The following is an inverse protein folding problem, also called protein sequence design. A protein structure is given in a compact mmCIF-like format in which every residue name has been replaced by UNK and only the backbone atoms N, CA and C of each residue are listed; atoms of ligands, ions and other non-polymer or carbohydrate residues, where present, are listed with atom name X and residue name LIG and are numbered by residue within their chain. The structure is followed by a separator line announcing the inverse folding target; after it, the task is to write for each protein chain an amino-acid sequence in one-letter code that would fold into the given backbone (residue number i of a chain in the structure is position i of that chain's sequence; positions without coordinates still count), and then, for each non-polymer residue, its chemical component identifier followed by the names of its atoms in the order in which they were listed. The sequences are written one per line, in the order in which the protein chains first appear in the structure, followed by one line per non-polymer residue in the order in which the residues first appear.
data_IF_754788500529
#
_entry.id   IF_754788500529
#
_cell.length_a   1.000
_cell.length_b   1.000
_cell.length_c   1.000
_cell.angle_alpha   90.00
_cell.angle_beta   90.00
_cell.angle_gamma   90.00
#
_symmetry.space_group_name_H-M   'P 1'
#
loop_
_entity.id
_entity.type
_entity.pdbx_description
1 polymer ?
#
# COMPACT_ATOMS: atom_id res chain seq x y z
N UNK A 1 -58.69 -33.49 13.97
CA UNK A 1 -59.04 -32.06 13.47
C UNK A 1 -57.91 -31.44 14.23
N UNK A 2 -56.83 -30.36 14.16
CA UNK A 2 -56.03 -29.91 13.20
C UNK A 2 -54.45 -29.53 13.80
N UNK A 3 -53.68 -30.29 12.59
CA UNK A 3 -52.32 -29.51 13.02
C UNK A 3 -52.53 -28.18 13.05
N UNK A 4 -51.74 -27.52 13.62
CA UNK A 4 -50.70 -25.59 13.46
C UNK A 4 -49.00 -25.77 13.50
N UNK A 5 -49.03 -26.74 12.31
CA UNK A 5 -47.10 -26.11 12.22
C UNK A 5 -46.97 -24.75 11.24
N UNK A 6 -46.63 -23.56 11.87
CA UNK A 6 -46.20 -22.90 11.50
C UNK A 6 -44.60 -22.76 11.38
N UNK A 7 -44.22 -23.31 10.69
CA UNK A 7 -42.95 -23.28 10.12
C UNK A 7 -42.41 -21.64 9.18
N UNK A 8 -41.86 -21.15 9.69
CA UNK A 8 -41.45 -19.65 10.08
C UNK A 8 -39.50 -20.13 9.14
N UNK A 9 -40.40 -20.74 7.56
CA UNK A 9 -38.89 -20.81 6.71
C UNK A 9 -38.47 -19.22 6.18
N UNK A 10 -37.24 -19.49 7.12
CA UNK A 10 -36.00 -17.81 7.09
C UNK A 10 -35.98 -17.64 5.63
N UNK A 11 -36.78 -16.81 5.03
CA UNK A 11 -36.31 -16.36 3.69
C UNK A 11 -34.91 -15.86 3.56
N UNK A 12 -33.68 -16.99 3.43
CA UNK A 12 -32.61 -16.55 2.52
C UNK A 12 -32.57 -16.12 1.59
N UNK A 13 -32.29 -14.42 1.35
CA UNK A 13 -32.34 -13.56 0.41
C UNK A 13 -30.95 -13.66 -0.09
N UNK A 14 -29.97 -14.33 -0.98
CA UNK A 14 -28.81 -14.17 -1.68
C UNK A 14 -28.22 -12.48 -1.39
N UNK A 15 -27.31 -12.00 -0.24
CA UNK A 15 -26.96 -11.17 -0.16
C UNK A 15 -26.52 -10.51 -1.34
N UNK A 16 -26.99 -10.15 -3.00
CA UNK A 16 -26.13 -9.51 -3.46
C UNK A 16 -25.03 -8.90 -2.71
N UNK A 17 -24.00 -9.30 -3.85
CA UNK A 17 -22.84 -8.94 -3.29
C UNK A 17 -22.67 -7.00 -3.66
N UNK A 18 -22.89 -6.64 -2.66
CA UNK A 18 -22.70 -5.13 -2.45
C UNK A 18 -21.43 -4.34 -3.06
N UNK A 19 -21.91 -3.54 -4.65
CA UNK A 19 -20.90 -3.05 -5.43
C UNK A 19 -19.85 -2.36 -4.98
N UNK A 20 -18.84 -2.57 -5.61
CA UNK A 20 -16.95 -2.62 -5.10
C UNK A 20 -17.61 -0.89 -4.19
N UNK A 21 -16.67 -0.49 -3.27
CA UNK A 21 -16.99 0.77 -3.38
C UNK A 21 -15.96 1.22 -3.85
N UNK A 22 -16.16 2.63 -4.37
CA UNK A 22 -15.35 3.09 -5.25
C UNK A 22 -13.76 3.44 -5.28
N UNK A 23 -13.80 3.43 -3.63
CA UNK A 23 -11.77 3.48 -3.73
C UNK A 23 -11.10 1.79 -3.38
N UNK A 24 -12.19 1.18 -3.07
CA UNK A 24 -11.82 -0.27 -2.91
C UNK A 24 -11.52 -0.92 -4.80
N UNK A 25 -12.60 0.22 -5.88
CA UNK A 25 -12.49 -0.06 -6.98
C UNK A 25 -11.28 0.72 -7.77
N UNK A 26 -10.98 1.65 -7.01
CA UNK A 26 -9.32 2.63 -7.41
C UNK A 26 -7.90 2.34 -7.37
N UNK A 27 -8.34 1.66 -5.75
CA UNK A 27 -7.35 1.16 -5.66
C UNK A 27 -6.90 -0.64 -5.87
N UNK A 28 -7.53 -1.76 -5.95
CA UNK A 28 -8.04 -2.75 -7.58
C UNK A 28 -7.44 -2.03 -8.84
N UNK A 29 -7.81 -1.51 -9.22
CA UNK A 29 -6.98 -0.40 -11.10
C UNK A 29 -5.76 -0.38 -10.40
N UNK A 30 -5.64 0.19 -9.70
CA UNK A 30 -3.81 0.91 -9.25
C UNK A 30 -2.82 -0.61 -9.31
N UNK A 31 -3.52 -1.62 -8.49
CA UNK A 31 -2.52 -3.02 -8.30
C UNK A 31 -2.90 -3.30 -9.56
N UNK A 32 -3.84 -3.36 -10.62
CA UNK A 32 -3.87 -4.42 -11.79
C UNK A 32 -2.97 -3.14 -12.88
N UNK A 33 -2.78 -2.15 -12.78
CA UNK A 33 -1.77 -1.26 -13.41
C UNK A 33 -0.60 -1.73 -13.27
N UNK A 34 -0.09 -1.66 -11.94
CA UNK A 34 1.71 -2.28 -11.56
C UNK A 34 1.55 -3.43 -11.73
N UNK A 35 0.81 -4.58 -11.71
CA UNK A 35 0.97 -5.66 -12.22
C UNK A 35 1.25 -6.31 -13.53
N UNK A 36 0.31 -5.14 -14.63
CA UNK A 36 -0.26 -5.94 -15.90
C UNK A 36 1.19 -5.32 -16.87
N UNK A 37 2.40 -5.05 -16.31
CA UNK A 37 3.66 -5.13 -16.67
C UNK A 37 3.59 -3.69 -17.61
N UNK A 38 2.66 -2.83 -17.97
CA UNK A 38 2.50 -2.02 -19.32
C UNK A 38 3.29 -0.55 -19.03
N UNK A 39 3.64 -0.72 -17.69
CA UNK A 39 4.34 0.68 -17.28
C UNK A 39 5.77 0.03 -16.95
N UNK A 40 6.47 1.18 -17.50
CA UNK A 40 8.21 1.07 -17.11
C UNK A 40 8.23 1.27 -15.50
N UNK A 41 7.75 2.33 -15.07
CA UNK A 41 7.94 2.33 -13.94
C UNK A 41 6.77 1.69 -12.82
N UNK A 42 6.93 0.81 -12.01
CA UNK A 42 5.75 0.15 -11.19
C UNK A 42 5.81 0.41 -9.82
N UNK A 43 5.69 1.59 -9.51
CA UNK A 43 5.44 2.45 -8.14
C UNK A 43 3.92 2.78 -7.88
N UNK A 44 3.15 3.18 -6.61
CA UNK A 44 1.96 3.90 -6.71
C UNK A 44 2.06 3.94 -4.98
N UNK A 45 1.11 4.36 -4.50
CA UNK A 45 0.65 5.32 -3.01
C UNK A 45 -0.42 4.99 -3.48
N UNK A 46 -0.96 4.48 -1.97
CA UNK A 46 -2.39 4.20 -1.86
C UNK A 46 -2.44 4.87 0.03
N UNK A 47 -3.61 5.63 -0.36
CA UNK A 47 -3.79 6.28 0.56
C UNK A 47 -4.68 5.60 1.85
N UNK A 48 -4.32 5.36 3.22
CA UNK A 48 -5.25 4.70 4.04
C UNK A 48 -6.09 5.59 5.07
N UNK A 49 -7.47 5.55 4.85
CA UNK A 49 -8.16 6.16 5.97
C UNK A 49 -8.21 5.77 7.19
N UNK A 50 -8.09 6.56 8.28
CA UNK A 50 -7.75 5.98 9.93
C UNK A 50 -7.86 4.98 10.69
N UNK A 51 -9.48 4.44 9.88
CA UNK A 51 -10.06 2.92 10.50
C UNK A 51 -9.20 1.62 10.07
N UNK A 52 -8.38 2.30 8.53
CA UNK A 52 -7.43 0.98 8.25
C UNK A 52 -6.28 0.92 8.85
N UNK A 53 -5.49 2.08 9.24
CA UNK A 53 -4.18 2.00 9.69
C UNK A 53 -4.48 1.22 11.01
N UNK A 54 -3.17 0.21 10.93
CA UNK A 54 -2.93 -1.00 11.78
C UNK A 54 -3.38 -1.99 11.09
N UNK A 55 -3.84 -2.09 9.96
CA UNK A 55 -4.66 -3.06 9.11
C UNK A 55 -4.31 -3.27 7.65
N UNK A 56 -3.01 -3.05 7.42
CA UNK A 56 -2.60 -3.25 6.13
C UNK A 56 -2.24 -4.16 5.15
N UNK A 57 -2.16 -5.22 6.28
CA UNK A 57 -2.07 -6.65 6.22
C UNK A 57 -3.03 -7.11 5.92
N UNK A 58 -4.58 -6.73 6.05
CA UNK A 58 -6.04 -7.05 5.52
C UNK A 58 -6.34 -6.43 4.62
N UNK A 59 -5.64 -5.18 4.08
CA UNK A 59 -6.17 -4.65 2.49
C UNK A 59 -5.43 -4.93 1.70
N UNK A 60 -3.61 -5.65 1.76
CA UNK A 60 -3.17 -6.28 0.99
C UNK A 60 -3.73 -7.87 0.71
N UNK A 61 -4.29 -8.44 1.65
CA UNK A 61 -4.99 -9.54 1.55
C UNK A 61 -6.20 -9.67 0.76
N UNK A 62 -6.84 -8.42 0.65
CA UNK A 62 -8.28 -8.10 -0.39
C UNK A 62 -7.55 -7.85 -1.90
N UNK A 63 -6.35 -6.74 -1.77
CA UNK A 63 -5.94 -6.92 -3.17
C UNK A 63 -5.32 -7.90 -3.71
N UNK A 64 -5.08 -8.58 -2.91
CA UNK A 64 -4.55 -9.97 -3.30
C UNK A 64 -2.47 -9.53 -4.08
N UNK A 65 -2.01 -8.80 -3.27
CA UNK A 65 -0.61 -8.65 -2.96
C UNK A 65 -0.10 -8.75 -1.97
N UNK A 66 1.13 -9.03 -1.80
CA UNK A 66 2.23 -9.42 -0.82
C UNK A 66 2.41 -8.10 0.09
N UNK A 67 2.59 -8.17 1.32
CA UNK A 67 2.53 -7.00 2.43
C UNK A 67 3.67 -7.14 3.14
N UNK A 68 4.47 -6.03 3.65
CA UNK A 68 5.29 -6.01 4.71
C UNK A 68 5.37 -4.63 5.55
N UNK A 69 5.46 -4.72 6.77
CA UNK A 69 5.77 -3.73 7.56
C UNK A 69 6.83 -3.05 8.03
N UNK A 70 7.19 -2.03 7.29
CA UNK A 70 8.49 -1.60 7.27
C UNK A 70 9.14 -1.32 8.70
N UNK A 71 8.36 -0.99 9.45
CA UNK A 71 9.32 -0.69 11.04
C UNK A 71 9.91 -2.18 11.30
N UNK A 72 8.86 -3.23 11.09
CA UNK A 72 9.06 -4.79 11.40
C UNK A 72 10.14 -5.31 10.96
N UNK A 73 10.29 -5.30 9.41
CA UNK A 73 11.05 -5.24 8.54
C UNK A 73 12.69 -4.83 8.87
N UNK A 74 12.64 -3.30 9.06
CA UNK A 74 13.84 -2.49 9.35
C UNK A 74 14.12 -3.00 10.93
N UNK A 75 13.27 -2.93 12.65
CA UNK A 75 13.67 -3.88 13.09
C UNK A 75 14.48 -5.19 13.32
N UNK A 76 13.81 -6.02 12.58
CA UNK A 76 14.51 -7.38 12.45
C UNK A 76 16.28 -7.60 12.05
N UNK A 77 16.48 -6.48 11.50
CA UNK A 77 17.55 -6.18 10.67
C UNK A 77 18.79 -5.66 11.97
N UNK A 78 18.49 -5.14 12.87
CA UNK A 78 19.00 -3.70 13.79
C UNK A 78 20.07 -4.69 14.51
N UNK A 79 21.25 -4.49 14.13
CA UNK A 79 22.36 -5.51 15.06
C UNK A 79 22.45 -4.93 16.83
N UNK A 80 21.83 -5.14 17.89
CA UNK A 80 22.14 -4.47 19.33
C UNK A 80 23.32 -4.16 19.35
N UNK A 81 23.85 -3.31 19.72
CA UNK A 81 23.15 -2.30 20.25
C UNK A 81 22.99 -0.57 19.34
N UNK A 82 22.62 -0.73 18.50
CA UNK A 82 21.99 0.04 17.50
C UNK A 82 20.74 0.61 17.62
N UNK A 83 20.83 2.11 18.33
CA UNK A 83 19.42 2.81 19.13
C UNK A 83 19.23 3.87 17.75
N UNK A 84 20.00 4.19 16.92
CA UNK A 84 19.59 5.15 15.88
C UNK A 84 19.73 4.70 14.21
N UNK A 85 18.99 5.06 13.44
CA UNK A 85 18.61 5.05 12.11
C UNK A 85 19.02 6.44 11.38
N UNK A 86 20.46 5.95 11.36
CA UNK A 86 20.41 7.15 9.99
C UNK A 86 19.88 7.26 8.39
N UNK A 87 18.77 8.19 8.58
CA UNK A 87 18.21 8.24 7.69
C UNK A 87 18.09 9.37 6.80
N UNK A 88 18.23 8.70 5.33
CA UNK A 88 18.34 9.17 4.30
C UNK A 88 17.41 8.59 2.70
N UNK A 89 17.48 9.90 1.79
CA UNK A 89 17.20 9.74 0.85
C UNK A 89 16.93 8.18 0.28
N UNK A 90 18.67 8.25 -0.04
CA UNK A 90 19.42 6.91 -0.77
C UNK A 90 19.47 5.80 0.02
N UNK A 91 19.00 5.83 1.28
CA UNK A 91 19.39 5.00 2.68
C UNK A 91 17.85 4.13 2.13
N UNK A 92 16.99 4.63 2.06
CA UNK A 92 15.30 4.36 2.09
C UNK A 92 14.96 3.34 0.97
N UNK A 93 15.30 4.41 -0.32
CA UNK A 93 15.34 3.73 -1.16
C UNK A 93 16.46 2.50 -1.72
N UNK A 94 17.39 2.46 -1.12
CA UNK A 94 18.33 1.14 -1.14
C UNK A 94 17.29 0.09 -0.22
N UNK A 95 16.66 0.23 0.97
CA UNK A 95 15.77 -1.03 1.49
C UNK A 95 14.81 -0.91 0.84
N UNK A 96 13.95 -0.24 -0.06
CA UNK A 96 12.97 -0.45 -0.93
C UNK A 96 13.42 -1.70 -1.82
N UNK A 97 15.02 -1.04 -2.35
CA UNK A 97 15.19 -1.80 -3.30
C UNK A 97 15.47 -3.43 -2.87
N UNK A 98 16.24 -3.48 -1.47
CA UNK A 98 16.51 -4.61 -1.20
C UNK A 98 14.80 -5.62 -1.19
N UNK A 99 14.18 -4.85 -0.26
CA UNK A 99 12.52 -5.72 -0.51
C UNK A 99 11.79 -5.82 -1.50
N UNK A 100 12.45 -5.39 -3.08
CA UNK A 100 12.00 -5.89 -4.14
C UNK A 100 12.74 -6.92 -4.82
N UNK A 101 13.92 -7.39 -4.04
CA UNK A 101 14.09 -8.21 -4.38
C UNK A 101 14.66 -10.05 -3.96
N UNK A 102 13.78 -8.91 -2.37
CA UNK A 102 12.76 -10.11 -1.52
C UNK A 102 12.04 -11.37 -1.99
N UNK A 103 11.70 -12.11 -1.86
CA UNK A 103 10.69 -13.46 -1.76
C UNK A 103 9.55 -13.38 -1.25
N UNK A 104 8.56 -12.78 -1.98
CA UNK A 104 7.41 -12.76 -1.69
C UNK A 104 6.03 -13.52 -2.87
N UNK A 105 4.94 -13.63 -2.38
CA UNK A 105 4.35 -14.53 -3.28
C UNK A 105 3.60 -14.02 -3.89
N UNK A 106 3.31 -12.75 -3.91
CA UNK A 106 3.16 -12.15 -4.95
C UNK A 106 3.98 -10.75 -6.03
N UNK A 107 3.46 -10.49 -6.92
CA UNK A 107 4.49 -9.76 -7.91
C UNK A 107 4.28 -8.05 -7.43
N UNK A 108 2.96 -7.55 -6.16
CA UNK A 108 3.35 -6.39 -6.20
C UNK A 108 3.25 -6.63 -4.83
N UNK A 109 4.18 -5.58 -3.65
CA UNK A 109 4.39 -5.66 -2.61
C UNK A 109 4.01 -4.31 -2.25
N UNK A 110 3.09 -4.31 -1.28
CA UNK A 110 2.66 -3.46 -0.43
C UNK A 110 3.19 -2.77 0.86
N UNK A 111 4.16 -1.52 0.96
CA UNK A 111 4.81 -1.43 2.04
C UNK A 111 4.15 -0.52 2.85
N UNK A 112 3.83 -0.32 3.98
CA UNK A 112 3.25 -0.13 5.35
C UNK A 112 4.42 0.64 6.29
N UNK A 113 3.37 1.46 6.72
CA UNK A 113 4.46 2.10 8.50
C UNK A 113 5.54 2.91 7.57
N UNK A 114 6.42 3.31 6.25
CA UNK A 114 6.98 4.50 5.67
C UNK A 114 6.88 5.71 5.67
N UNK A 115 5.59 6.70 6.11
CA UNK A 115 4.99 7.81 6.44
C UNK A 115 6.06 8.15 7.06
N UNK A 116 6.43 7.49 8.79
CA UNK A 116 7.53 8.00 9.55
C UNK A 116 8.74 8.14 9.03
N UNK A 117 9.63 7.45 8.85
CA UNK A 117 11.16 7.28 8.09
C UNK A 117 10.93 8.65 7.23
N UNK A 118 9.66 9.06 5.99
CA UNK A 118 9.88 10.25 5.16
C UNK A 118 9.33 11.19 5.80
N UNK A 119 8.71 11.51 7.12
CA UNK A 119 8.34 12.79 7.44
C UNK A 119 9.77 13.27 7.97
N UNK A 120 10.91 12.08 8.50
CA UNK A 120 11.84 12.82 9.34
C UNK A 120 12.94 12.87 8.48
N UNK A 121 13.14 12.78 7.17
CA UNK A 121 13.82 13.09 6.18
C UNK A 121 13.37 14.81 6.12
N UNK A 122 14.61 15.21 5.80
CA UNK A 122 14.78 16.55 5.60
C UNK A 122 13.83 16.99 4.09
N UNK A 123 13.49 18.06 3.95
CA UNK A 123 12.55 18.55 2.63
C UNK A 123 13.79 18.24 1.49
N UNK A 124 14.69 18.67 1.46
CA UNK A 124 15.46 18.55 0.30
C UNK A 124 15.81 16.85 0.21
N UNK A 125 15.73 16.04 0.99
CA UNK A 125 15.79 14.47 1.27
C UNK A 125 14.27 13.95 0.80
N UNK A 126 13.37 14.58 1.23
CA UNK A 126 12.07 13.72 0.52
C UNK A 126 11.62 13.99 -0.70
N UNK A 127 11.99 15.49 -1.01
CA UNK A 127 11.83 15.34 -2.65
C UNK A 127 12.61 14.56 -3.40
N UNK A 128 13.56 14.22 -2.84
CA UNK A 128 14.52 13.31 -3.87
C UNK A 128 14.26 11.92 -3.63
N UNK A 129 13.62 11.59 -2.41
CA UNK A 129 12.87 10.22 -2.53
C UNK A 129 11.95 10.33 -3.22
N UNK A 130 11.15 11.04 -3.33
CA UNK A 130 9.80 11.09 -4.23
C UNK A 130 10.14 11.14 -5.89
N UNK A 131 11.06 11.95 -6.30
CA UNK A 131 11.37 12.09 -7.89
C UNK A 131 12.31 10.65 -8.20
N UNK A 132 13.02 10.13 -7.22
CA UNK A 132 13.46 8.90 -7.29
C UNK A 132 12.45 7.72 -7.62
N UNK A 133 11.57 7.51 -7.02
CA UNK A 133 10.45 6.82 -6.14
C UNK A 133 9.43 6.65 -7.73
N UNK A 134 8.94 7.95 -8.35
CA UNK A 134 8.38 8.11 -9.30
C UNK A 134 8.80 7.84 -10.57
N UNK A 135 10.10 7.45 -10.65
CA UNK A 135 11.09 7.20 -11.87
C UNK A 135 11.81 6.35 -12.05
N UNK A 136 11.51 5.71 -10.73
CA UNK A 136 12.98 4.40 -10.63
C UNK A 136 12.44 3.10 -10.83
N UNK A 137 12.96 2.61 -10.19
CA UNK A 137 12.60 0.60 -10.19
C UNK A 137 12.06 -0.04 -11.38
N UNK A 138 12.33 0.80 -12.34
CA UNK A 138 11.94 -0.11 -13.70
C UNK A 138 12.31 -1.24 -13.84
N UNK A 139 13.47 -1.64 -13.48
CA UNK A 139 13.86 -3.25 -13.65
C UNK A 139 13.83 -4.02 -12.71
N UNK A 140 12.66 -3.41 -11.38
CA UNK A 140 12.80 -4.79 -10.21
C UNK A 140 11.38 -5.36 -10.62
N UNK A 141 11.95 -6.33 -10.01
CA UNK A 141 11.05 -7.77 -10.13
C UNK A 141 9.45 -7.85 -10.33
N UNK A 142 9.42 -7.09 -8.94
CA UNK A 142 8.25 -6.88 -8.29
C UNK A 142 8.22 -5.12 -8.42
N UNK A 143 6.52 -4.74 -8.36
CA UNK A 143 6.15 -3.38 -8.43
C UNK A 143 5.73 -3.27 -6.52
N UNK A 144 5.73 -2.26 -6.20
CA UNK A 144 5.85 -0.93 -4.86
C UNK A 144 4.75 -0.41 -4.76
N UNK A 145 3.86 -0.82 -3.90
CA UNK A 145 2.90 0.40 -3.26
C UNK A 145 2.34 0.73 -1.60
N UNK A 146 3.44 1.89 -1.51
CA UNK A 146 3.03 2.39 -0.31
C UNK A 146 1.90 3.11 0.42
N UNK A 147 1.87 2.23 1.16
CA UNK A 147 0.65 2.37 2.41
C UNK A 147 0.74 3.70 2.85
N UNK A 148 -0.08 4.91 2.69
CA UNK A 148 0.15 6.35 3.52
C UNK A 148 -1.11 5.91 4.21
N UNK A 149 -1.42 6.55 5.56
CA UNK A 149 -1.82 7.67 5.84
C UNK A 149 -2.62 8.62 5.28
N UNK A 150 -4.32 9.11 5.06
CA UNK A 150 -4.44 9.98 4.63
C UNK A 150 -4.39 11.44 4.86
N UNK A 151 -4.41 11.20 6.05
CA UNK A 151 -3.89 12.67 6.91
C UNK A 151 -2.68 12.45 6.94
N UNK A 152 -1.70 11.89 6.35
CA UNK A 152 0.06 12.55 6.56
C UNK A 152 0.42 13.46 5.03
N UNK A 153 -0.05 14.70 5.24
CA UNK A 153 0.21 15.53 3.91
C UNK A 153 1.79 15.67 3.87
N UNK A 154 2.50 16.14 4.98
CA UNK A 154 3.73 15.59 5.18
C UNK A 154 4.58 14.80 4.64
N UNK A 155 4.12 13.77 4.81
CA UNK A 155 4.90 12.10 3.81
C UNK A 155 4.97 12.29 2.15
N UNK A 156 3.59 12.53 1.86
CA UNK A 156 3.33 12.82 0.17
C UNK A 156 4.19 13.67 -0.45
N UNK A 157 4.49 13.78 -2.09
CA UNK A 157 4.78 14.14 -2.67
C UNK A 157 4.39 15.57 -3.19
N UNK A 158 5.17 16.47 -3.08
CA UNK A 158 4.42 17.56 -3.52
C UNK A 158 3.57 17.71 -4.48
N UNK A 159 4.22 16.90 -5.67
CA UNK A 159 3.14 16.75 -6.76
C UNK A 159 2.37 15.70 -6.67
N UNK A 160 1.65 15.33 -5.73
CA UNK A 160 0.04 14.29 -5.68
C UNK A 160 -0.75 14.54 -6.68
N UNK A 161 -0.66 15.67 -7.35
CA UNK A 161 -1.76 15.21 -8.62
C UNK A 161 -1.45 14.76 -9.69
N UNK A 162 -0.29 15.03 -10.09
CA UNK A 162 0.60 14.25 -11.07
C UNK A 162 0.89 13.02 -11.11
N UNK A 163 0.55 12.28 -9.22
CA UNK A 163 0.61 10.71 -9.61
C UNK A 163 -0.86 10.49 -9.63
N UNK A 164 -1.64 11.04 -8.94
CA UNK A 164 -3.19 10.92 -9.65
C UNK A 164 -3.52 10.82 -11.23
N UNK A 165 -3.15 11.59 -11.61
CA UNK A 165 -3.56 12.23 -13.43
C UNK A 165 -2.94 9.94 -14.00
N UNK A 166 -1.91 10.53 -13.40
CA UNK A 166 -1.17 9.07 -14.02
C UNK A 166 -1.44 7.63 -13.30
N UNK A 167 -2.79 7.80 -12.67
CA UNK A 167 -3.44 6.74 -12.37
C UNK A 167 -2.30 6.03 -11.10
N UNK A 168 -1.33 6.26 -10.09
CA UNK A 168 -0.51 6.05 -9.12
C UNK A 168 -0.95 6.19 -8.06
N UNK A 169 -1.94 7.25 -7.55
CA UNK A 169 -2.18 7.19 -6.53
C UNK A 169 -3.73 7.36 -6.56
N UNK A 170 -4.51 6.17 -5.03
CA UNK A 170 -5.28 5.48 -4.80
C UNK A 170 -5.63 6.21 -3.38
N UNK A 171 -7.32 6.03 -2.95
CA UNK A 171 -7.75 6.60 -1.89
C UNK A 171 -8.43 4.90 -1.34
N UNK A 172 -8.04 4.36 -0.16
CA UNK A 172 -8.69 2.97 0.12
C UNK A 172 -10.00 3.77 0.53
N UNK A 173 -11.04 3.39 0.46
CA UNK A 173 -12.54 3.06 0.89
C UNK A 173 -13.21 2.31 0.90
N UNK A 174 -14.30 1.49 2.47
CA UNK A 174 -14.97 0.51 2.24
C UNK A 174 -16.21 1.10 2.80
#
# INVERSE_FOLDING_TARGET
MQQNESGHAAFWEPEEPLPPNPGTAEAETLVKLLSSGGQYVRTGILLLPSEWLGREGEVAARLGISHVNYAGWKAAQLPAPQSFLLLSADRLLGELDELCLESHPHTTLLVSLLDLPLTRLHPAERSKFWQFFCGGFSKRPRALLLALPEAATLALPAEAEGWQTEGRLAAWSL
#
